data_IF_648804877605
#
_entry.id   IF_648804877605
#
_cell.length_a   1.000
_cell.length_b   1.000
_cell.length_c   1.000
_cell.angle_alpha   90.00
_cell.angle_beta   90.00
_cell.angle_gamma   90.00
#
_symmetry.space_group_name_H-M   'P 1'
#
loop_
_entity.id
_entity.type
_entity.pdbx_description
1 polymer ?
#
# COMPACT_ATOMS: atom_id res chain seq x y z
N UNK A 1 23.77 24.10 -16.48
CA UNK A 1 25.02 24.06 -16.18
C UNK A 1 25.05 24.08 -14.41
N UNK A 2 24.36 23.92 -13.91
CA UNK A 2 24.39 24.64 -11.94
C UNK A 2 24.35 23.60 -11.38
N UNK A 3 25.71 23.94 -10.54
CA UNK A 3 26.15 22.97 -9.80
C UNK A 3 25.11 22.38 -8.65
N UNK A 4 24.93 21.21 -8.67
CA UNK A 4 24.39 20.55 -7.94
C UNK A 4 25.20 20.09 -6.72
N UNK A 5 24.79 20.22 -4.96
CA UNK A 5 25.70 20.05 -3.89
C UNK A 5 26.55 19.07 -4.64
N UNK A 6 27.39 18.64 -4.39
CA UNK A 6 28.38 17.60 -4.19
C UNK A 6 28.33 17.37 -2.37
N UNK A 7 28.15 17.24 -1.79
CA UNK A 7 27.82 17.48 -0.24
C UNK A 7 27.34 16.54 0.30
N UNK A 8 28.13 15.61 1.13
CA UNK A 8 27.39 15.01 2.19
C UNK A 8 27.10 15.49 3.59
N UNK A 9 25.63 15.45 3.56
CA UNK A 9 25.94 16.28 5.15
C UNK A 9 25.84 15.05 6.01
N UNK A 10 26.62 15.34 7.09
CA UNK A 10 26.42 14.41 8.33
C UNK A 10 25.68 14.99 9.98
N UNK A 11 24.45 14.28 9.51
CA UNK A 11 24.09 15.45 11.51
C UNK A 11 24.39 14.15 12.55
N UNK A 12 24.67 14.48 13.46
CA UNK A 12 24.88 13.74 14.72
C UNK A 12 25.09 15.23 15.78
N UNK A 13 24.57 14.81 17.55
CA UNK A 13 25.27 15.35 18.23
C UNK A 13 26.42 15.83 19.12
N UNK A 14 27.20 15.08 18.17
CA UNK A 14 28.81 15.12 18.74
C UNK A 14 29.51 15.22 17.41
N UNK A 15 30.15 15.57 17.12
CA UNK A 15 31.26 15.79 15.88
C UNK A 15 32.14 14.31 15.90
N UNK A 16 32.06 13.63 14.85
CA UNK A 16 32.75 12.47 14.01
C UNK A 16 33.76 12.51 14.86
N UNK A 17 34.62 11.51 15.31
CA UNK A 17 36.16 11.29 15.31
C UNK A 17 37.04 11.16 13.91
N UNK A 18 38.32 11.27 14.12
CA UNK A 18 39.05 11.42 12.73
C UNK A 18 38.65 9.75 12.50
N UNK A 19 38.86 8.72 13.32
CA UNK A 19 38.50 7.01 13.09
C UNK A 19 36.71 6.96 12.31
N UNK A 20 35.86 7.98 12.38
CA UNK A 20 34.59 7.41 12.23
C UNK A 20 34.65 8.51 10.78
N UNK A 21 35.23 10.07 10.45
CA UNK A 21 35.45 10.68 9.40
C UNK A 21 35.87 9.49 8.27
N UNK A 22 37.16 9.05 8.39
CA UNK A 22 37.40 8.16 7.58
C UNK A 22 36.52 6.96 7.26
N UNK A 23 35.85 6.00 7.98
CA UNK A 23 34.91 5.47 7.54
C UNK A 23 33.79 6.05 6.88
N UNK A 24 33.42 6.79 7.02
CA UNK A 24 32.18 7.76 6.31
C UNK A 24 32.51 8.12 4.53
N UNK A 25 34.19 8.60 4.82
CA UNK A 25 34.66 8.67 3.66
C UNK A 25 34.91 7.47 2.44
N UNK A 26 35.36 6.04 2.91
CA UNK A 26 35.38 5.41 2.75
C UNK A 26 34.52 4.25 2.34
N UNK A 27 33.19 4.89 3.02
CA UNK A 27 31.65 4.38 2.40
C UNK A 27 31.05 4.85 1.33
N UNK A 28 31.50 5.68 1.45
CA UNK A 28 30.39 7.32 0.34
C UNK A 28 31.49 6.79 -1.27
N UNK A 29 32.75 6.64 -0.80
CA UNK A 29 33.88 6.16 -2.29
C UNK A 29 33.29 4.92 -2.39
N UNK A 30 32.86 3.81 -1.98
CA UNK A 30 32.43 2.60 -2.39
C UNK A 30 31.31 2.62 -2.74
N UNK A 31 30.25 3.49 -2.18
CA UNK A 31 29.17 3.30 -2.51
C UNK A 31 28.68 4.58 -3.71
N UNK A 32 29.43 5.53 -3.94
CA UNK A 32 29.21 6.41 -4.77
C UNK A 32 30.29 6.82 -5.78
N UNK A 33 30.74 5.69 -6.67
CA UNK A 33 31.89 5.47 -7.46
C UNK A 33 31.56 6.82 -8.55
N UNK A 34 32.90 7.40 -8.33
CA UNK A 34 32.52 8.85 -9.27
C UNK A 34 32.35 10.18 -9.25
N UNK A 35 31.65 9.75 -8.28
CA UNK A 35 31.22 11.65 -7.42
C UNK A 35 31.97 12.15 -6.52
N UNK A 36 33.13 13.34 -6.97
CA UNK A 36 33.29 13.78 -5.62
C UNK A 36 32.22 14.24 -4.36
N UNK A 37 31.91 13.15 -3.44
CA UNK A 37 31.50 13.84 -2.45
C UNK A 37 32.64 14.30 -0.59
N UNK A 38 32.42 15.84 -1.01
CA UNK A 38 32.82 16.53 0.61
C UNK A 38 31.74 16.17 1.51
N UNK A 39 32.24 15.77 2.83
CA UNK A 39 31.17 15.90 3.97
C UNK A 39 31.68 16.52 4.82
N UNK A 40 30.09 16.75 4.75
CA UNK A 40 30.15 18.22 6.04
C UNK A 40 29.25 17.68 7.04
N UNK A 41 30.03 18.02 8.45
CA UNK A 41 29.09 18.03 9.39
C UNK A 41 28.43 19.27 10.02
N UNK A 42 27.27 18.31 10.57
CA UNK A 42 25.97 19.67 11.18
C UNK A 42 25.63 18.99 12.73
N UNK A 43 25.69 19.88 13.45
CA UNK A 43 25.92 19.49 15.02
C UNK A 43 23.59 19.75 14.84
N UNK A 44 23.28 18.24 15.58
CA UNK A 44 21.81 18.04 15.61
C UNK A 44 21.55 17.74 17.27
N UNK A 45 21.35 18.06 17.93
CA UNK A 45 21.19 17.37 19.56
C UNK A 45 20.30 16.42 19.39
N UNK A 46 19.47 16.12 18.50
CA UNK A 46 18.03 15.31 18.41
C UNK A 46 18.57 13.87 18.28
N UNK A 47 19.65 13.50 17.39
CA UNK A 47 19.96 12.57 17.11
C UNK A 47 21.01 11.69 18.37
N UNK A 48 21.05 11.70 19.21
CA UNK A 48 21.96 11.53 20.65
C UNK A 48 21.89 10.05 20.35
N UNK A 49 23.37 9.47 20.35
CA UNK A 49 23.62 8.39 20.38
C UNK A 49 23.40 7.73 18.81
N UNK A 50 23.38 8.78 17.85
CA UNK A 50 23.30 7.76 16.15
C UNK A 50 23.81 8.84 15.26
N UNK A 51 23.18 9.19 14.22
CA UNK A 51 23.65 9.53 13.28
C UNK A 51 22.89 9.59 12.08
N UNK A 52 22.83 10.87 11.20
CA UNK A 52 21.52 10.94 9.90
C UNK A 52 22.92 11.08 8.89
N UNK A 53 23.21 10.71 7.90
CA UNK A 53 23.78 11.30 6.60
C UNK A 53 23.19 11.20 5.16
N UNK A 54 22.78 12.20 5.08
CA UNK A 54 22.21 12.41 3.44
C UNK A 54 23.13 12.84 2.37
N UNK A 55 23.03 12.16 1.10
CA UNK A 55 23.59 12.30 0.06
C UNK A 55 22.58 12.50 -0.69
N UNK A 56 22.76 13.87 -1.47
CA UNK A 56 21.01 14.04 -2.28
C UNK A 56 20.18 13.46 -2.04
N UNK A 57 19.01 12.64 -2.20
CA UNK A 57 18.51 12.05 -1.77
C UNK A 57 18.24 11.15 -1.14
N UNK A 58 18.95 10.22 -1.10
CA UNK A 58 19.75 9.17 -0.06
C UNK A 58 19.70 9.66 0.99
N UNK A 59 18.99 9.10 1.88
CA UNK A 59 19.16 9.22 3.75
C UNK A 59 19.53 8.04 4.47
N UNK A 60 21.02 7.66 4.96
CA UNK A 60 21.25 6.81 6.20
C UNK A 60 20.74 7.31 7.58
N UNK A 61 19.79 7.25 7.86
CA UNK A 61 19.29 6.77 9.39
C UNK A 61 19.73 6.21 10.36
N UNK A 62 20.64 6.02 11.21
CA UNK A 62 21.00 5.25 12.61
C UNK A 62 21.06 6.34 13.51
N UNK A 63 19.82 6.97 14.06
CA UNK A 63 19.33 7.64 14.87
C UNK A 63 18.90 6.28 15.78
N UNK A 64 18.45 6.94 17.14
CA UNK A 64 17.95 5.84 17.72
C UNK A 64 16.16 5.69 17.32
N UNK A 65 15.67 6.63 16.98
CA UNK A 65 14.44 6.81 16.27
C UNK A 65 14.30 6.06 14.95
N UNK A 66 15.07 6.10 13.92
CA UNK A 66 15.31 5.86 12.95
C UNK A 66 15.29 3.70 12.84
N UNK A 67 16.57 3.73 13.99
CA UNK A 67 16.68 2.24 14.69
C UNK A 67 15.34 1.59 15.36
N UNK A 68 14.71 1.96 15.68
CA UNK A 68 13.13 1.51 16.34
C UNK A 68 12.24 1.65 15.63
N UNK A 69 11.95 2.47 14.41
CA UNK A 69 11.13 2.59 13.54
C UNK A 69 11.24 1.33 12.49
N UNK A 70 12.80 0.90 12.51
CA UNK A 70 12.91 -0.26 11.03
C UNK A 70 12.54 -1.46 11.74
N UNK A 71 12.82 -1.56 13.42
CA UNK A 71 13.02 -2.33 14.37
C UNK A 71 10.93 -2.77 14.01
N UNK A 72 10.32 -1.72 14.54
CA UNK A 72 8.68 -1.91 14.21
C UNK A 72 7.78 -2.58 12.63
N UNK A 73 8.77 -1.78 12.04
CA UNK A 73 8.08 -2.45 11.07
C UNK A 73 8.57 -3.97 10.72
N UNK A 74 9.56 -4.67 11.18
CA UNK A 74 9.52 -5.92 10.97
C UNK A 74 9.33 -6.62 12.37
N UNK A 75 8.62 -6.31 13.08
CA UNK A 75 7.32 -7.10 13.93
C UNK A 75 6.23 -7.05 13.37
N UNK A 76 5.89 -5.95 13.12
CA UNK A 76 4.83 -5.76 12.08
C UNK A 76 4.68 -6.86 10.92
N UNK A 77 5.89 -6.99 10.19
CA UNK A 77 5.65 -8.09 9.58
C UNK A 77 5.27 -9.56 9.91
N UNK A 78 5.75 -9.57 11.14
CA UNK A 78 5.75 -10.97 12.03
C UNK A 78 3.94 -11.11 12.95
N UNK A 79 3.31 -9.98 12.83
CA UNK A 79 2.15 -10.22 13.90
C UNK A 79 0.97 -11.22 13.39
N UNK A 80 1.33 -12.32 12.24
CA UNK A 80 0.25 -13.13 11.98
C UNK A 80 0.43 -14.36 12.13
N UNK A 81 1.61 -14.93 13.37
CA UNK A 81 1.63 -16.31 13.08
C UNK A 81 1.23 -16.73 14.56
N UNK A 82 0.68 -17.74 14.99
CA UNK A 82 0.15 -18.27 16.29
C UNK A 82 1.27 -18.79 17.27
N UNK A 83 2.67 -18.55 16.73
CA UNK A 83 3.47 -18.72 17.91
C UNK A 83 4.54 -17.23 18.19
N UNK A 84 3.96 -15.84 18.40
CA UNK A 84 4.63 -14.92 18.29
C UNK A 84 5.79 -14.65 19.25
N UNK A 85 5.72 -15.07 20.65
CA UNK A 85 6.89 -14.47 21.45
C UNK A 85 8.40 -14.82 21.05
N UNK A 86 8.31 -16.82 20.42
CA UNK A 86 9.85 -16.91 20.51
C UNK A 86 9.90 -16.32 19.11
N UNK A 87 9.32 -16.08 17.72
CA UNK A 87 9.86 -15.82 16.82
C UNK A 87 9.64 -13.96 16.27
N UNK A 88 8.93 -12.95 17.51
CA UNK A 88 9.34 -11.99 18.20
C UNK A 88 11.00 -11.80 19.03
N UNK A 89 10.94 -12.92 19.99
CA UNK A 89 12.49 -12.88 20.08
C UNK A 89 13.56 -13.38 19.46
N UNK A 90 13.30 -14.57 18.52
CA UNK A 90 14.53 -14.63 17.16
C UNK A 90 14.71 -13.18 16.03
N UNK A 91 13.58 -12.94 16.09
CA UNK A 91 13.36 -11.47 15.09
C UNK A 91 14.16 -10.12 15.62
N UNK A 92 14.24 -9.83 17.15
CA UNK A 92 15.16 -9.27 18.11
C UNK A 92 16.48 -9.81 17.87
N UNK A 93 16.74 -11.10 18.33
CA UNK A 93 18.35 -11.21 18.35
C UNK A 93 18.78 -11.39 16.92
N UNK A 94 18.45 -11.25 15.92
CA UNK A 94 18.86 -11.59 14.72
C UNK A 94 18.90 -10.26 13.94
N UNK A 95 17.78 -9.27 14.45
CA UNK A 95 17.78 -7.85 14.08
C UNK A 95 19.35 -7.17 13.79
N UNK A 96 19.74 -7.01 12.75
CA UNK A 96 20.63 -5.86 12.30
C UNK A 96 19.86 -4.92 11.75
N UNK A 97 20.54 -3.73 12.24
CA UNK A 97 20.27 -2.43 11.23
C UNK A 97 20.31 -2.47 9.50
N UNK A 98 19.29 -2.47 8.76
CA UNK A 98 19.76 -2.28 7.45
C UNK A 98 20.67 -0.62 7.07
N UNK A 99 21.77 -1.42 6.06
CA UNK A 99 22.77 -0.20 5.51
C UNK A 99 22.50 0.09 4.10
N UNK A 100 21.56 -0.33 3.62
CA UNK A 100 20.34 0.79 2.24
C UNK A 100 20.08 1.71 2.62
N UNK A 101 20.05 2.65 1.36
CA UNK A 101 19.82 3.96 1.30
C UNK A 101 18.58 3.72 1.24
N UNK A 102 17.67 4.46 2.20
CA UNK A 102 16.43 4.93 2.09
C UNK A 102 16.38 6.12 1.26
N UNK A 103 16.04 6.69 -0.25
CA UNK A 103 15.55 7.81 -0.81
C UNK A 103 13.97 8.30 0.20
N UNK A 104 14.31 9.21 0.68
CA UNK A 104 13.22 10.14 1.48
C UNK A 104 12.65 11.28 1.07
N UNK A 105 11.46 11.44 0.83
CA UNK A 105 11.16 12.98 0.94
C UNK A 105 10.73 13.75 1.91
N UNK A 106 10.04 14.94 1.71
CA UNK A 106 9.71 15.56 3.06
C UNK A 106 8.22 16.17 1.90
N UNK A 107 7.08 16.25 3.45
CA UNK A 107 5.19 17.22 3.29
C UNK A 107 6.24 18.48 3.16
N UNK A 108 5.46 18.93 1.80
CA UNK A 108 5.75 20.28 1.19
C UNK A 108 4.66 20.92 2.31
N UNK A 109 3.42 20.13 1.50
CA UNK A 109 1.83 20.50 1.96
C UNK A 109 1.05 19.70 2.33
N UNK A 110 -0.18 19.71 2.94
CA UNK A 110 -1.14 18.45 2.99
C UNK A 110 -1.99 19.13 3.31
N UNK A 111 -3.41 19.08 2.49
CA UNK A 111 -4.91 19.39 2.30
C UNK A 111 -5.95 18.46 1.76
N UNK A 112 -6.96 18.31 1.89
CA UNK A 112 -7.71 17.86 0.91
C UNK A 112 -7.64 16.37 0.62
N UNK A 113 -6.87 15.21 1.74
CA UNK A 113 -5.78 14.68 1.41
C UNK A 113 -5.29 14.19 0.04
N UNK A 114 -4.67 14.96 0.05
CA UNK A 114 -3.23 15.69 -1.35
C UNK A 114 -2.34 16.22 -0.09
N UNK A 115 -1.22 15.57 -0.39
CA UNK A 115 0.08 15.89 0.16
C UNK A 115 1.31 16.37 -1.19
N UNK A 116 1.47 17.42 -1.23
CA UNK A 116 2.84 17.44 -1.91
C UNK A 116 3.90 17.23 -1.51
N UNK A 117 5.37 16.47 -1.73
CA UNK A 117 6.31 16.40 -1.27
C UNK A 117 7.54 16.77 -2.35
N UNK A 118 8.71 16.71 -1.46
CA UNK A 118 9.54 17.09 -2.26
C UNK A 118 10.50 16.45 -2.01
N UNK A 119 11.55 16.12 -3.07
CA UNK A 119 12.71 14.69 -3.47
C UNK A 119 11.94 13.42 -3.78
N UNK A 120 12.34 12.49 -3.60
CA UNK A 120 12.15 11.15 -4.20
C UNK A 120 11.95 11.22 -5.90
N UNK A 121 13.06 11.46 -6.25
CA UNK A 121 13.72 11.45 -7.33
C UNK A 121 13.07 10.39 -8.73
N UNK A 122 13.68 9.44 -7.92
CA UNK A 122 13.01 7.80 -8.63
C UNK A 122 11.71 7.55 -8.64
N UNK A 123 11.07 8.05 -8.00
CA UNK A 123 9.65 7.67 -7.61
C UNK A 123 8.60 7.45 -8.90
N UNK A 124 7.94 6.85 -9.11
CA UNK A 124 7.06 6.38 -10.70
C UNK A 124 5.65 6.65 -10.42
N UNK A 125 5.26 7.14 -10.87
CA UNK A 125 3.19 7.07 -11.50
C UNK A 125 2.88 6.05 -10.61
N UNK A 126 2.10 6.04 -9.95
CA UNK A 126 1.47 4.78 -9.08
C UNK A 126 1.84 4.10 -8.18
N UNK A 127 3.32 4.62 -7.35
CA UNK A 127 4.24 4.38 -6.55
C UNK A 127 3.18 4.35 -5.08
N UNK A 128 3.85 3.24 -4.08
CA UNK A 128 2.90 4.00 -2.93
C UNK A 128 3.94 4.55 -1.97
N UNK A 129 3.61 5.41 -1.60
CA UNK A 129 4.54 6.15 -0.33
C UNK A 129 3.77 6.04 0.97
N UNK A 130 5.04 5.79 2.29
CA UNK A 130 4.53 5.44 3.46
C UNK A 130 5.15 6.79 4.39
N UNK A 131 3.99 7.31 4.84
CA UNK A 131 4.22 8.80 5.90
C UNK A 131 4.69 8.15 7.20
N UNK A 132 5.65 9.48 8.04
CA UNK A 132 5.71 8.95 9.24
C UNK A 132 5.07 8.24 10.32
N UNK A 133 3.37 8.83 9.84
CA UNK A 133 2.09 8.05 11.11
C UNK A 133 1.95 6.93 10.43
N UNK A 134 2.33 6.27 9.71
CA UNK A 134 1.96 4.75 8.96
C UNK A 134 0.98 5.11 7.38
N UNK A 135 0.20 5.92 7.21
CA UNK A 135 -0.49 6.22 6.45
C UNK A 135 0.24 5.79 4.82
N UNK A 136 -0.63 5.43 3.92
CA UNK A 136 -0.10 5.15 2.72
C UNK A 136 -0.83 6.01 2.12
N UNK A 137 0.05 6.63 0.90
CA UNK A 137 -0.52 7.39 0.06
C UNK A 137 0.20 7.18 -1.59
N UNK A 138 -0.42 7.15 -2.66
CA UNK A 138 -0.05 6.78 -4.00
C UNK A 138 0.16 8.03 -4.38
N UNK A 139 1.40 8.04 -5.62
CA UNK A 139 1.80 9.30 -6.55
C UNK A 139 0.79 9.27 -7.83
N UNK A 140 0.14 10.56 -7.63
CA UNK A 140 -0.45 11.00 -8.76
C UNK A 140 -0.18 11.87 -9.70
N UNK A 141 0.87 12.27 -9.20
CA UNK A 141 1.76 13.69 -10.02
C UNK A 141 2.64 13.27 -10.15
N UNK A 142 3.55 13.82 -11.33
CA UNK A 142 4.78 13.82 -10.94
C UNK A 142 5.26 15.22 -11.93
N UNK A 143 6.00 15.92 -11.17
CA UNK A 143 6.70 17.21 -11.56
C UNK A 143 8.02 17.84 -11.06
N UNK A 144 8.76 18.47 -11.93
CA UNK A 144 10.17 18.56 -11.71
C UNK A 144 10.50 19.38 -10.35
N UNK A 145 10.98 18.15 -9.50
CA UNK A 145 11.44 18.60 -7.84
C UNK A 145 10.27 18.34 -7.31
N UNK A 146 9.20 18.09 -7.16
CA UNK A 146 8.59 17.87 -6.62
C UNK A 146 7.15 16.74 -7.08
N UNK A 147 6.52 15.86 -6.16
CA UNK A 147 5.33 15.29 -6.68
C UNK A 147 3.89 15.47 -6.17
N UNK A 148 2.71 14.89 -6.76
CA UNK A 148 1.32 15.39 -6.00
C UNK A 148 1.10 13.73 -4.90
N UNK A 149 1.26 13.58 -4.48
CA UNK A 149 0.23 12.14 -3.73
C UNK A 149 -1.25 12.19 -3.24
N UNK A 150 -2.26 11.33 -3.50
CA UNK A 150 -3.37 10.99 -3.10
C UNK A 150 -3.02 10.12 -1.70
N UNK A 151 -3.70 10.77 -0.17
CA UNK A 151 -3.74 9.73 0.79
C UNK A 151 -4.62 8.42 0.88
N UNK A 152 -4.40 7.28 1.22
CA UNK A 152 -5.34 6.44 1.79
C UNK A 152 -5.69 6.61 2.89
N UNK A 153 -6.15 7.29 4.00
CA UNK A 153 -6.79 7.53 5.01
C UNK A 153 -6.64 9.18 5.55
N UNK A 154 -7.00 9.48 6.77
CA UNK A 154 -7.23 10.64 7.24
C UNK A 154 -6.01 11.47 7.10
N UNK A 155 -6.06 12.60 6.69
CA UNK A 155 -4.19 13.35 6.67
C UNK A 155 -4.00 13.90 8.36
N UNK A 156 -5.11 13.64 8.90
CA UNK A 156 -4.48 14.40 10.32
C UNK A 156 -3.38 13.53 11.04
N UNK A 157 -1.89 14.62 11.36
CA UNK A 157 -1.43 13.41 11.60
C UNK A 157 0.11 13.33 10.82
N UNK A 158 -0.45 14.01 9.77
CA UNK A 158 0.71 14.62 8.77
C UNK A 158 1.15 16.20 8.49
N UNK A 159 2.56 16.22 9.09
CA UNK A 159 2.52 17.97 8.88
C UNK A 159 3.57 18.53 7.37
N UNK A 160 3.55 19.73 7.26
CA UNK A 160 4.62 19.86 6.52
C UNK A 160 5.97 19.81 7.18
N UNK A 161 7.57 19.63 6.92
CA UNK A 161 8.33 18.73 7.11
C UNK A 161 8.32 17.31 7.10
N UNK A 162 7.37 16.33 7.61
CA UNK A 162 7.41 15.20 7.76
C UNK A 162 8.21 14.65 6.72
N UNK A 163 8.82 13.59 6.81
CA UNK A 163 9.48 12.80 5.84
C UNK A 163 8.48 11.85 5.60
N UNK A 164 8.80 11.39 3.98
CA UNK A 164 7.99 10.60 3.57
C UNK A 164 8.97 9.57 2.81
N UNK A 165 8.54 7.88 2.80
CA UNK A 165 9.36 6.83 2.33
C UNK A 165 8.66 6.70 0.99
N UNK A 166 9.59 6.09 0.22
CA UNK A 166 9.13 4.94 -1.03
C UNK A 166 8.77 3.46 -0.46
N UNK A 167 7.63 3.04 -1.41
CA UNK A 167 7.51 1.07 -1.17
C UNK A 167 8.74 0.88 -2.07
N UNK A 168 8.73 1.22 -3.74
CA UNK A 168 9.12 0.70 -4.49
C UNK A 168 8.37 0.11 -5.00
N UNK A 169 7.18 0.49 -4.80
CA UNK A 169 6.23 -1.03 -5.07
C UNK A 169 4.95 0.31 -5.93
N UNK A 170 4.30 -0.30 -7.37
CA UNK A 170 3.31 0.36 -7.25
C UNK A 170 2.41 -0.42 -6.56
N UNK A 171 1.21 0.96 -6.71
CA UNK A 171 -0.20 0.25 -6.03
C UNK A 171 -0.59 -0.97 -6.56
N UNK A 172 -0.86 -1.92 -5.79
CA UNK A 172 -1.28 -3.01 -6.11
C UNK A 172 -1.89 -3.61 -4.70
N UNK A 173 -2.57 -5.02 -5.09
CA UNK A 173 -3.55 -5.43 -4.04
C UNK A 173 -2.81 -7.13 -3.89
N UNK A 174 -3.19 -7.54 -2.63
CA UNK A 174 -2.59 -9.02 -2.34
C UNK A 174 -3.83 -9.77 -2.97
N UNK A 175 -3.72 -10.65 -3.55
CA UNK A 175 -4.56 -11.76 -4.57
C UNK A 175 -4.33 -13.31 -4.01
N UNK A 176 -5.21 -14.23 -4.30
CA UNK A 176 -5.59 -15.58 -3.47
C UNK A 176 -6.59 -16.36 -3.39
N UNK A 177 -6.85 -17.22 -3.00
CA UNK A 177 -7.84 -17.76 -2.47
C UNK A 177 -8.46 -17.78 -1.99
N UNK A 178 -6.88 -17.73 -0.75
CA UNK A 178 -7.44 -17.17 0.95
C UNK A 178 -8.43 -15.55 1.78
N UNK A 179 -8.63 -15.11 -0.09
CA UNK A 179 -9.79 -13.83 0.18
C UNK A 179 -11.02 -14.67 0.19
N UNK A 180 -11.08 -15.69 -0.63
CA UNK A 180 -12.84 -15.96 -0.23
C UNK A 180 -13.21 -16.42 1.09
N UNK A 181 -14.47 -15.74 1.26
CA UNK A 181 -15.15 -15.56 2.64
C UNK A 181 -14.37 -14.38 3.20
N UNK A 182 -13.77 -13.38 2.99
CA UNK A 182 -13.58 -12.54 3.39
C UNK A 182 -13.82 -10.94 3.33
N UNK A 183 -13.75 -10.14 3.97
CA UNK A 183 -14.07 -8.66 3.87
C UNK A 183 -13.02 -7.68 4.24
N UNK A 184 -12.63 -7.36 3.04
CA UNK A 184 -11.07 -6.38 2.65
C UNK A 184 -11.22 -4.46 2.69
N UNK A 185 -10.84 -4.45 2.99
CA UNK A 185 -11.10 -2.78 2.72
C UNK A 185 -10.32 -2.32 0.33
N UNK A 186 -10.11 -1.50 -0.06
CA UNK A 186 -9.85 -0.84 -1.07
C UNK A 186 -8.08 -1.40 -1.43
N UNK A 187 -7.30 -1.57 -0.30
CA UNK A 187 -6.06 -2.31 -0.22
C UNK A 187 -5.97 -3.54 -0.21
N UNK A 188 -6.69 -4.55 0.01
CA UNK A 188 -7.12 -5.99 0.48
C UNK A 188 -6.43 -6.25 1.43
N UNK A 189 -6.15 -5.14 2.69
CA UNK A 189 -6.01 -5.27 4.11
C UNK A 189 -7.64 -6.30 5.14
N UNK A 190 -7.47 -7.23 5.43
CA UNK A 190 -8.57 -8.03 6.15
C UNK A 190 -9.42 -6.91 7.32
N UNK A 191 -10.78 -6.34 7.26
CA UNK A 191 -11.27 -5.70 8.15
C UNK A 191 -12.89 -6.35 8.88
N UNK A 192 -12.76 -7.62 8.67
CA UNK A 192 -13.77 -8.43 8.93
C UNK A 192 -13.28 -9.26 10.54
N UNK A 193 -11.87 -8.62 11.33
CA UNK A 193 -11.69 -9.38 12.22
C UNK A 193 -11.40 -10.21 12.51
N UNK A 194 -11.03 -11.20 11.18
CA UNK A 194 -10.94 -12.92 10.64
C UNK A 194 -9.14 -13.54 10.93
N UNK A 195 -8.49 -12.35 11.10
CA UNK A 195 -6.98 -12.23 11.53
C UNK A 195 -6.40 -11.84 10.07
N UNK A 196 -5.28 -11.89 9.91
CA UNK A 196 -4.60 -11.84 8.17
C UNK A 196 -5.25 -12.75 7.24
N UNK A 197 -4.88 -12.23 6.21
CA UNK A 197 -5.10 -13.37 4.95
C UNK A 197 -3.98 -13.60 4.46
N UNK A 198 -3.75 -14.77 3.97
CA UNK A 198 -2.73 -15.56 3.55
C UNK A 198 -2.65 -15.08 1.95
N UNK A 199 -2.36 -14.40 1.27
CA UNK A 199 -2.12 -14.38 -0.29
C UNK A 199 -1.11 -14.65 -0.94
N UNK A 200 -1.31 -15.04 -2.36
CA UNK A 200 -0.49 -16.22 -2.97
C UNK A 200 0.51 -15.15 -3.80
N UNK A 201 0.15 -13.66 -4.32
CA UNK A 201 0.53 -13.05 -5.00
C UNK A 201 0.26 -11.59 -5.16
N UNK A 202 1.07 -10.84 -5.49
CA UNK A 202 0.50 -9.29 -5.71
C UNK A 202 0.58 -8.93 -6.65
N UNK A 203 -0.97 -8.42 -7.49
CA UNK A 203 -1.18 -7.85 -8.57
C UNK A 203 -0.60 -6.05 -8.41
N UNK A 204 -0.27 -5.50 -9.51
CA UNK A 204 -0.88 -4.04 -9.96
C UNK A 204 -2.35 -3.76 -9.98
N UNK A 205 -3.06 -2.60 -9.20
CA UNK A 205 -4.13 -2.35 -9.38
C UNK A 205 -4.33 -1.87 -10.85
N UNK A 206 -3.74 -1.10 -11.53
CA UNK A 206 -3.38 -1.15 -12.77
C UNK A 206 -2.94 -1.69 -13.83
N UNK A 207 -3.36 -2.94 -14.51
CA UNK A 207 -2.98 -4.05 -14.92
C UNK A 207 -3.55 -3.76 -16.64
N UNK A 208 -2.70 -4.10 -17.74
CA UNK A 208 -3.79 -3.79 -18.71
C UNK A 208 -4.38 -4.90 -19.39
N UNK A 209 -5.90 -4.74 -19.85
CA UNK A 209 -6.73 -5.80 -19.90
C UNK A 209 -6.15 -6.34 -21.20
N UNK A 210 -6.70 -7.53 -21.05
CA UNK A 210 -6.42 -8.88 -22.24
C UNK A 210 -6.98 -7.98 -23.60
N UNK A 211 -6.26 -8.24 -24.66
CA UNK A 211 -6.20 -7.78 -25.98
C UNK A 211 -7.16 -8.65 -26.94
N UNK A 212 -7.40 -8.26 -28.25
CA UNK A 212 -8.39 -8.76 -28.95
C UNK A 212 -8.39 -10.54 -28.93
N UNK A 213 -7.00 -10.73 -29.02
CA UNK A 213 -6.79 -12.35 -29.84
C UNK A 213 -7.02 -12.72 -28.58
N UNK A 214 -6.74 -12.38 -27.07
CA UNK A 214 -6.52 -13.10 -26.15
C UNK A 214 -7.97 -13.53 -25.73
N UNK A 215 -8.57 -12.77 -26.35
CA UNK A 215 -10.58 -13.05 -26.02
C UNK A 215 -11.16 -14.46 -26.40
N UNK A 216 -12.41 -15.03 -25.63
CA UNK A 216 -12.77 -15.83 -26.23
C UNK A 216 -14.92 -15.18 -26.84
N UNK A 217 -15.13 -15.88 -27.82
CA UNK A 217 -16.86 -15.47 -27.33
C UNK A 217 -17.85 -15.73 -26.62
N UNK A 218 -18.30 -14.70 -25.79
CA UNK A 218 -18.55 -15.11 -24.68
C UNK A 218 -20.13 -16.17 -25.27
N UNK A 219 -19.76 -17.51 -24.54
CA UNK A 219 -21.11 -18.45 -24.72
C UNK A 219 -21.64 -19.59 -24.15
N UNK A 220 -20.94 -18.97 -22.32
CA UNK A 220 -21.75 -19.65 -21.36
C UNK A 220 -22.30 -18.64 -20.56
N UNK A 221 -23.87 -19.17 -20.71
CA UNK A 221 -24.95 -18.64 -19.49
C UNK A 221 -24.03 -18.10 -17.99
N UNK A 222 -24.43 -17.24 -18.06
CA UNK A 222 -24.41 -16.76 -16.38
C UNK A 222 -25.80 -16.02 -15.80
N UNK A 223 -26.29 -17.58 -15.18
CA UNK A 223 -28.02 -17.36 -14.60
C UNK A 223 -28.05 -16.48 -13.48
N UNK A 224 -28.81 -16.11 -14.11
CA UNK A 224 -29.27 -14.66 -12.38
C UNK A 224 -30.06 -14.96 -11.45
N UNK A 225 -30.87 -15.74 -11.82
CA UNK A 225 -32.32 -16.57 -11.01
C UNK A 225 -33.15 -16.04 -11.14
N UNK A 226 -33.19 -14.89 -11.91
CA UNK A 226 -34.39 -13.93 -11.96
C UNK A 226 -35.00 -14.05 -13.50
N UNK A 227 -35.94 -14.63 -13.39
CA UNK A 227 -36.74 -15.10 -14.62
C UNK A 227 -36.65 -13.86 -15.85
N UNK A 228 -37.35 -12.79 -15.19
CA UNK A 228 -37.84 -11.71 -16.11
C UNK A 228 -36.35 -11.33 -16.90
N UNK A 229 -34.55 -11.34 -15.85
CA UNK A 229 -33.64 -11.03 -16.60
C UNK A 229 -33.24 -12.41 -17.21
N UNK A 230 -33.09 -13.53 -16.95
CA UNK A 230 -32.52 -14.56 -17.21
C UNK A 230 -33.20 -15.07 -19.33
N UNK A 231 -34.90 -14.23 -18.79
CA UNK A 231 -35.24 -14.95 -20.51
C UNK A 231 -35.53 -13.61 -21.46
N UNK A 232 -35.52 -12.25 -20.90
CA UNK A 232 -35.45 -11.22 -22.15
C UNK A 232 -33.94 -10.48 -22.14
N UNK A 233 -32.92 -10.80 -20.83
CA UNK A 233 -31.71 -10.05 -20.83
C UNK A 233 -30.90 -10.89 -20.18
N UNK A 234 -30.56 -12.19 -21.23
CA UNK A 234 -29.17 -13.10 -20.97
C UNK A 234 -28.28 -12.79 -20.35
N UNK A 235 -27.76 -13.03 -19.36
CA UNK A 235 -26.46 -12.09 -19.32
C UNK A 235 -25.41 -13.53 -19.29
N UNK A 236 -24.07 -13.64 -20.09
CA UNK A 236 -23.00 -14.41 -20.66
C UNK A 236 -21.75 -14.17 -19.53
N UNK A 237 -21.05 -15.25 -18.95
CA UNK A 237 -19.50 -15.45 -18.40
C UNK A 237 -18.61 -14.59 -19.45
N UNK A 238 -18.08 -14.00 -18.54
CA UNK A 238 -17.05 -12.66 -19.59
C UNK A 238 -17.85 -11.52 -20.26
N UNK A 239 -19.44 -11.20 -20.12
CA UNK A 239 -19.71 -10.16 -20.79
C UNK A 239 -20.27 -9.03 -19.46
N UNK A 240 -20.06 -7.66 -19.72
CA UNK A 240 -20.23 -6.66 -18.87
C UNK A 240 -21.91 -6.02 -18.64
N UNK A 241 -22.61 -6.13 -17.79
CA UNK A 241 -24.17 -5.87 -17.76
C UNK A 241 -24.33 -4.91 -17.13
N UNK A 242 -24.93 -3.83 -16.89
CA UNK A 242 -24.98 -2.55 -16.48
C UNK A 242 -26.50 -2.57 -15.70
N UNK A 243 -26.52 -2.42 -14.29
CA UNK A 243 -27.80 -2.19 -13.94
C UNK A 243 -28.02 -0.88 -13.60
N UNK A 244 -29.15 -0.22 -14.14
CA UNK A 244 -29.30 1.44 -13.76
C UNK A 244 -30.58 1.51 -13.26
N UNK A 245 -30.75 2.24 -12.14
CA UNK A 245 -32.07 2.80 -11.79
C UNK A 245 -32.02 3.93 -10.66
N UNK A 246 -33.30 4.33 -10.04
CA UNK A 246 -33.22 5.21 -9.19
C UNK A 246 -33.14 4.52 -7.77
N UNK A 247 -32.98 5.35 -6.46
CA UNK A 247 -32.55 5.28 -5.19
C UNK A 247 -33.48 4.36 -4.60
N UNK A 248 -33.49 2.73 -4.21
CA UNK A 248 -34.54 1.93 -3.99
C UNK A 248 -34.91 1.79 -4.71
N UNK A 249 -34.59 1.30 -6.24
CA UNK A 249 -35.63 0.41 -7.21
C UNK A 249 -35.21 -1.29 -7.18
N UNK A 250 -34.24 -1.58 -6.02
CA UNK A 250 -33.64 -3.10 -5.71
C UNK A 250 -32.47 -3.68 -6.53
N UNK A 251 -31.46 -2.63 -7.56
CA UNK A 251 -30.20 -2.52 -7.70
C UNK A 251 -29.35 -3.75 -6.83
N UNK A 252 -29.37 -3.37 -5.52
CA UNK A 252 -28.69 -4.28 -4.79
C UNK A 252 -29.15 -5.45 -4.60
N UNK A 253 -30.54 -5.85 -4.62
CA UNK A 253 -31.06 -7.05 -4.64
C UNK A 253 -30.55 -7.93 -5.42
N UNK A 254 -31.19 -7.80 -6.78
CA UNK A 254 -30.62 -8.12 -8.18
C UNK A 254 -29.07 -8.65 -7.68
N UNK A 255 -28.53 -7.56 -7.58
CA UNK A 255 -27.13 -8.40 -7.46
C UNK A 255 -26.86 -9.45 -6.46
N UNK A 256 -27.40 -9.20 -5.82
CA UNK A 256 -27.30 -10.12 -4.48
C UNK A 256 -27.90 -11.41 -4.51
N UNK A 257 -29.41 -11.53 -5.31
CA UNK A 257 -29.92 -12.67 -5.68
C UNK A 257 -29.08 -13.48 -6.67
N UNK A 258 -28.42 -12.71 -7.75
CA UNK A 258 -27.27 -13.06 -8.56
C UNK A 258 -26.41 -13.90 -8.03
N UNK A 259 -25.47 -13.00 -6.99
CA UNK A 259 -24.47 -13.74 -6.24
C UNK A 259 -24.96 -15.40 -5.62
N UNK A 260 -26.16 -15.22 -4.74
CA UNK A 260 -26.80 -16.27 -3.97
C UNK A 260 -27.12 -17.49 -5.31
N UNK A 261 -27.71 -17.49 -6.20
CA UNK A 261 -27.86 -18.24 -7.33
C UNK A 261 -26.56 -18.57 -7.81
N UNK A 262 -25.52 -18.18 -7.87
CA UNK A 262 -24.06 -18.86 -8.61
C UNK A 262 -23.47 -20.36 -7.27
N UNK A 263 -24.61 -20.69 -6.19
CA UNK A 263 -24.20 -21.38 -5.49
C UNK A 263 -23.90 -22.74 -6.12
N UNK A 264 -22.46 -23.43 -5.88
CA UNK A 264 -22.06 -24.78 -6.88
C UNK A 264 -22.27 -24.67 -8.74
N UNK A 265 -21.87 -23.20 -9.03
CA UNK A 265 -22.23 -23.12 -10.50
C UNK A 265 -20.43 -22.55 -11.01
N UNK A 266 -19.83 -23.00 -9.87
CA UNK A 266 -18.02 -22.82 -9.61
C UNK A 266 -17.62 -21.41 -10.71
N UNK A 267 -18.38 -19.85 -9.68
CA UNK A 267 -18.41 -18.56 -10.14
C UNK A 267 -18.01 -18.01 -8.81
N UNK A 268 -16.80 -17.31 -9.09
CA UNK A 268 -16.33 -16.94 -7.53
C UNK A 268 -17.00 -15.53 -7.92
N UNK A 269 -17.35 -14.97 -7.01
CA UNK A 269 -18.41 -13.53 -6.87
C UNK A 269 -17.20 -12.73 -5.62
N UNK A 270 -17.20 -11.42 -6.50
CA UNK A 270 -16.80 -10.55 -6.25
C UNK A 270 -17.89 -9.02 -5.50
N UNK A 271 -18.18 -8.80 -4.29
CA UNK A 271 -18.96 -8.03 -4.22
C UNK A 271 -18.36 -6.10 -3.75
N UNK A 272 -18.03 -5.23 -4.62
CA UNK A 272 -17.62 -3.94 -4.39
C UNK A 272 -18.36 -3.11 -3.83
N UNK A 273 -18.23 -2.70 -2.46
CA UNK A 273 -19.24 -1.80 -1.61
C UNK A 273 -18.39 -0.54 -2.01
N UNK A 274 -19.07 0.93 -2.53
CA UNK A 274 -18.33 1.96 -2.81
C UNK A 274 -19.14 3.08 -1.93
N UNK A 275 -18.84 3.53 -0.97
CA UNK A 275 -19.72 4.87 -0.47
C UNK A 275 -20.63 4.23 0.32
N UNK A 276 -20.87 3.03 0.98
CA UNK A 276 -21.96 2.64 1.38
C UNK A 276 -21.44 2.53 2.89
N UNK A 277 -22.57 2.49 3.78
CA UNK A 277 -22.57 2.76 5.15
C UNK A 277 -22.13 1.07 5.49
N UNK A 278 -20.83 1.38 6.59
CA UNK A 278 -20.24 -0.06 7.38
C UNK A 278 -21.41 -1.09 7.81
N UNK A 279 -22.20 -0.09 7.91
CA UNK A 279 -23.05 -1.42 9.06
C UNK A 279 -24.50 -2.41 7.98
N UNK A 280 -24.69 -1.47 6.55
CA UNK A 280 -25.17 -2.12 5.39
C UNK A 280 -24.29 -3.14 5.14
N UNK A 281 -22.82 -2.64 4.68
CA UNK A 281 -21.85 -3.96 4.28
C UNK A 281 -21.52 -4.73 5.92
N UNK A 282 -22.02 -4.73 6.61
CA UNK A 282 -21.70 -6.29 7.81
C UNK A 282 -23.39 -6.98 7.50
N UNK A 283 -24.40 -6.05 7.85
CA UNK A 283 -25.25 -6.94 7.52
C UNK A 283 -25.53 -7.31 6.39
N UNK A 284 -25.11 -7.22 5.12
CA UNK A 284 -25.12 -8.16 3.67
C UNK A 284 -23.85 -9.47 3.93
N UNK A 285 -22.85 -9.26 4.66
CA UNK A 285 -21.85 -10.27 4.50
C UNK A 285 -22.31 -11.10 5.24
N UNK A 286 -23.07 -10.94 6.64
CA UNK A 286 -23.45 -11.37 7.67
C UNK A 286 -25.26 -12.35 6.57
N UNK A 287 -25.93 -11.80 6.27
CA UNK A 287 -26.83 -12.44 5.43
C UNK A 287 -26.11 -13.43 4.41
N UNK A 288 -24.97 -13.17 3.65
CA UNK A 288 -24.47 -13.73 2.59
C UNK A 288 -23.81 -15.08 3.28
N UNK A 289 -23.63 -15.07 4.53
CA UNK A 289 -22.58 -15.45 4.95
C UNK A 289 -23.60 -16.94 5.77
N UNK A 290 -24.79 -16.39 6.23
CA UNK A 290 -25.76 -17.04 6.27
C UNK A 290 -26.43 -18.03 5.77
N UNK A 291 -26.61 -17.57 4.11
CA UNK A 291 -27.22 -18.58 2.99
C UNK A 291 -25.75 -19.16 2.21
N UNK A 292 -24.79 -19.24 3.21
CA UNK A 292 -23.34 -19.83 2.31
C UNK A 292 -22.89 -19.69 1.23
N UNK A 293 -22.98 -18.41 1.26
CA UNK A 293 -22.71 -17.78 -0.23
C UNK A 293 -21.59 -17.00 0.19
N UNK A 294 -20.62 -16.99 1.09
CA UNK A 294 -19.52 -16.36 1.77
C UNK A 294 -18.48 -17.34 1.19
N UNK A 295 -18.83 -18.34 1.01
CA UNK A 295 -17.79 -19.45 0.80
C UNK A 295 -16.77 -19.25 -0.63
N UNK A 296 -17.62 -18.48 -2.01
CA UNK A 296 -17.36 -18.73 -2.86
C UNK A 296 -17.21 -16.78 -3.58
N UNK A 297 -17.64 -15.61 -1.92
CA UNK A 297 -18.08 -14.26 -2.55
C UNK A 297 -16.38 -13.56 -1.68
N UNK A 298 -16.20 -12.64 -2.42
CA UNK A 298 -15.02 -11.32 -1.78
C UNK A 298 -16.10 -10.27 -1.32
N UNK A 299 -16.14 -9.80 -0.18
CA UNK A 299 -16.30 -8.76 0.58
C UNK A 299 -15.10 -6.90 -0.12
N UNK A 300 -14.91 -6.46 -0.75
CA UNK A 300 -14.51 -5.28 -1.37
C UNK A 300 -15.09 -4.09 -0.47
N UNK A 301 -14.56 -3.36 0.30
CA UNK A 301 -15.44 -2.33 0.61
C UNK A 301 -14.49 -1.04 1.54
N UNK A 302 -15.33 -0.07 0.95
CA UNK A 302 -14.51 1.45 0.65
C UNK A 302 -16.14 2.05 1.37
N UNK A 303 -16.01 2.54 2.36
CA UNK A 303 -17.63 2.84 2.88
C UNK A 303 -17.29 4.46 3.00
N UNK A 304 -18.14 5.23 3.21
CA UNK A 304 -18.81 6.52 3.18
C UNK A 304 -18.36 7.74 4.28
#
# INVERSE_FOLDING_TARGET
MSNMNNAALLYSAEAPSEAQRRRFADFLARTYPGQELTLEWKEDAALAGGFRLEVGADIYDWSLQGRVEQLRRRMEALDGREDVIPLMRQAIESWTPSTKPEEMGTVLTVGDEIATIAGLEDAVYGEVLVFSNGIRGMVQELRPGQLGCVLFGDSSGIEAGDPVRRTGKVAGVPVGEGFLGRVVDALGSPIDGAGPIQADAYYPVEHPAPGIIDRQPVNQPMETGLLAIDALFPIGRGQRELIIGDRQTGKTAVALDTILNQKGKNVVCIYVAIGQKSSSVALLAENLRRRGAMEYCIIVSAPA
#
